data_IF_171816857416
#
_entry.id   IF_171816857416
#
_cell.length_a   1.000
_cell.length_b   1.000
_cell.length_c   1.000
_cell.angle_alpha   90.00
_cell.angle_beta   90.00
_cell.angle_gamma   90.00
#
_symmetry.space_group_name_H-M   'P 1'
#
loop_
_entity.id
_entity.type
_entity.pdbx_description
1 polymer ?
#
# COMPACT_ATOMS: atom_id res chain seq x y z
N UNK A 1 -10.79 -11.23 5.26
CA UNK A 1 -11.92 -11.07 5.46
C UNK A 1 -11.63 -8.99 6.47
N UNK A 2 -10.90 -8.60 5.72
CA UNK A 2 -10.68 -7.16 6.38
C UNK A 2 -10.23 -6.24 4.83
N UNK A 3 -10.21 -6.52 3.80
CA UNK A 3 -10.19 -5.88 2.61
C UNK A 3 -12.26 -5.57 2.55
N UNK A 4 -12.65 -6.15 2.83
CA UNK A 4 -14.17 -5.79 2.52
C UNK A 4 -14.28 -4.28 3.75
N UNK A 5 -13.70 -4.31 5.18
CA UNK A 5 -13.75 -3.36 5.68
C UNK A 5 -13.57 -1.89 5.07
N UNK A 6 -11.69 -1.78 4.37
CA UNK A 6 -11.58 -0.53 4.01
C UNK A 6 -12.88 -0.33 2.56
N UNK A 7 -13.19 -1.21 1.70
CA UNK A 7 -13.99 -0.93 0.81
C UNK A 7 -15.39 0.02 1.35
N UNK A 8 -15.71 -1.19 2.01
CA UNK A 8 -17.57 -0.72 2.61
C UNK A 8 -17.56 1.06 3.97
N UNK A 9 -15.93 1.32 4.19
CA UNK A 9 -15.61 2.79 4.46
C UNK A 9 -15.20 3.76 3.47
N UNK A 10 -14.51 3.35 2.40
CA UNK A 10 -14.13 4.69 1.36
C UNK A 10 -15.55 5.16 0.94
N UNK A 11 -16.80 4.79 0.63
CA UNK A 11 -17.50 5.47 0.00
C UNK A 11 -17.50 4.31 -1.83
N UNK A 12 -16.38 4.12 -1.55
CA UNK A 12 -16.26 3.60 -3.52
C UNK A 12 -16.89 2.95 -3.58
N UNK A 13 -17.90 1.86 -2.88
CA UNK A 13 -19.40 1.12 -3.24
C UNK A 13 -18.51 -0.03 -3.99
N UNK A 14 -17.27 -0.32 -4.04
CA UNK A 14 -16.62 -1.44 -3.79
C UNK A 14 -16.68 -2.64 -3.11
N UNK A 15 -16.28 -4.09 -2.82
CA UNK A 15 -16.62 -5.25 -2.58
C UNK A 15 -15.67 -5.84 -3.07
N UNK A 16 -15.38 -7.60 -2.46
CA UNK A 16 -13.71 -8.33 -2.96
C UNK A 16 -14.66 -9.04 -3.87
N UNK A 17 -15.27 -8.60 -4.72
CA UNK A 17 -15.96 -9.40 -5.84
C UNK A 17 -15.60 -8.66 -6.89
N UNK A 18 -15.15 -7.18 -6.89
CA UNK A 18 -15.54 -5.77 -7.75
C UNK A 18 -14.24 -6.05 -8.53
N UNK A 19 -13.99 -5.46 -10.03
CA UNK A 19 -13.22 -5.68 -10.40
C UNK A 19 -12.75 -4.42 -11.08
N UNK A 20 -11.29 -4.03 -10.74
CA UNK A 20 -10.41 -3.03 -10.85
C UNK A 20 -10.41 -2.73 -12.46
N UNK A 21 -10.51 -1.95 -13.03
CA UNK A 21 -10.60 -1.72 -14.41
C UNK A 21 -9.36 -0.37 -14.44
N UNK A 22 -8.42 -0.83 -15.99
CA UNK A 22 -7.63 -0.11 -16.30
C UNK A 22 -7.82 1.63 -16.35
N UNK A 23 -9.49 1.73 -16.39
CA UNK A 23 -9.97 3.40 -16.51
C UNK A 23 -10.32 3.86 -14.89
N UNK A 24 -10.03 2.63 -14.27
CA UNK A 24 -10.67 3.34 -12.81
C UNK A 24 -9.20 4.03 -11.86
N UNK A 25 -8.21 3.34 -12.61
CA UNK A 25 -6.84 4.64 -12.42
C UNK A 25 -6.06 5.38 -13.98
N UNK A 26 -6.32 4.78 -15.30
CA UNK A 26 -6.10 5.65 -16.04
C UNK A 26 -6.92 6.27 -16.61
N UNK A 27 -7.34 7.83 -16.41
CA UNK A 27 -8.78 8.40 -16.79
C UNK A 27 -7.92 9.57 -16.38
N UNK A 28 -9.24 10.59 -16.78
CA UNK A 28 -8.91 11.85 -16.99
C UNK A 28 -9.55 12.30 -15.34
N UNK A 29 -8.13 13.41 -14.82
CA UNK A 29 -8.20 13.84 -13.33
C UNK A 29 -9.42 13.86 -12.71
N UNK A 30 -10.43 14.94 -13.59
CA UNK A 30 -11.65 15.47 -13.45
C UNK A 30 -12.70 14.16 -12.98
N UNK A 31 -12.45 12.77 -13.18
CA UNK A 31 -13.31 12.26 -12.40
C UNK A 31 -12.52 11.45 -11.05
N UNK A 32 -11.54 12.12 -10.41
CA UNK A 32 -11.33 11.69 -9.05
C UNK A 32 -12.25 12.42 -8.28
N UNK A 33 -13.27 13.46 -8.12
CA UNK A 33 -14.66 13.58 -7.75
C UNK A 33 -15.38 12.56 -6.64
N UNK A 34 -14.55 11.66 -7.22
CA UNK A 34 -15.54 10.09 -6.57
C UNK A 34 -14.94 9.38 -6.01
N UNK A 35 -14.79 8.89 -5.06
CA UNK A 35 -13.85 7.75 -4.26
C UNK A 35 -14.35 6.68 -5.11
N UNK A 36 -14.03 5.33 -5.53
CA UNK A 36 -14.09 4.43 -6.73
C UNK A 36 -14.26 4.34 -8.13
N UNK A 37 -14.97 3.71 -8.61
CA UNK A 37 -14.87 3.19 -10.22
C UNK A 37 -14.90 4.80 -10.71
N UNK A 38 -14.23 4.90 -11.68
CA UNK A 38 -14.31 6.33 -12.70
C UNK A 38 -15.97 6.36 -13.31
N UNK A 39 -16.36 5.19 -13.72
CA UNK A 39 -17.98 4.93 -14.00
C UNK A 39 -18.79 5.88 -13.69
N UNK A 40 -18.60 6.36 -12.20
CA UNK A 40 -19.59 7.09 -11.32
C UNK A 40 -19.33 8.24 -11.22
N UNK A 41 -17.90 9.05 -12.03
CA UNK A 41 -17.82 10.44 -11.43
C UNK A 41 -19.37 11.14 -12.69
N UNK A 42 -19.87 12.28 -12.43
CA UNK A 42 -20.53 12.80 -13.31
C UNK A 42 -19.73 13.84 -14.57
N UNK A 43 -18.49 14.21 -13.97
CA UNK A 43 -17.42 14.70 -14.31
C UNK A 43 -16.58 14.21 -15.56
N UNK A 44 -16.08 15.04 -16.32
CA UNK A 44 -15.06 14.80 -17.78
C UNK A 44 -15.39 13.47 -18.14
N UNK A 45 -14.24 13.60 -19.68
CA UNK A 45 -14.68 12.11 -20.29
C UNK A 45 -14.09 11.46 -19.34
N UNK A 46 -14.95 10.19 -19.79
CA UNK A 46 -14.30 8.73 -19.35
C UNK A 46 -13.41 8.23 -20.39
N UNK A 47 -12.06 8.12 -19.96
CA UNK A 47 -10.99 7.37 -20.39
C UNK A 47 -9.40 8.04 -20.20
N UNK A 48 -8.50 7.60 -20.95
CA UNK A 48 -7.36 8.13 -20.39
C UNK A 48 -6.74 9.19 -21.23
N UNK A 49 -7.43 10.03 -22.40
CA UNK A 49 -7.25 11.10 -22.83
C UNK A 49 -7.41 12.06 -21.99
N UNK A 50 -7.05 13.27 -21.43
CA UNK A 50 -6.96 14.31 -20.93
C UNK A 50 -6.44 14.68 -18.92
N UNK A 51 -5.56 13.55 -18.96
CA UNK A 51 -5.38 13.41 -17.41
C UNK A 51 -3.68 14.53 -17.95
N UNK A 52 -3.66 15.46 -16.86
CA UNK A 52 -2.39 15.91 -16.33
C UNK A 52 -1.84 15.05 -15.57
N UNK A 53 -1.88 14.48 -14.59
CA UNK A 53 -1.37 13.40 -14.27
C UNK A 53 -0.20 12.32 -14.90
N UNK A 54 1.10 12.26 -14.74
CA UNK A 54 1.72 10.93 -15.31
C UNK A 54 1.34 9.87 -15.49
N UNK A 55 1.54 9.12 -16.58
CA UNK A 55 0.88 8.00 -17.14
C UNK A 55 -0.60 8.12 -16.94
N UNK A 56 -1.34 9.15 -17.19
CA UNK A 56 -2.78 9.56 -17.52
C UNK A 56 -3.79 8.97 -16.79
N UNK A 57 -3.38 9.22 -15.13
CA UNK A 57 -3.63 8.73 -14.01
C UNK A 57 -4.61 9.75 -13.53
N UNK A 58 -5.75 9.28 -13.42
CA UNK A 58 -6.67 10.51 -12.43
C UNK A 58 -6.70 10.86 -10.86
N UNK A 59 -5.60 10.67 -10.50
CA UNK A 59 -5.32 11.39 -9.37
C UNK A 59 -3.64 11.30 -9.30
N UNK A 60 -3.20 11.90 -8.21
CA UNK A 60 -2.12 11.83 -8.41
C UNK A 60 -0.94 10.16 -7.79
N UNK A 61 -0.48 10.17 -8.31
CA UNK A 61 0.22 8.43 -7.50
C UNK A 61 1.76 8.78 -7.78
N UNK A 62 2.34 8.89 -6.38
CA UNK A 62 3.73 9.35 -6.01
C UNK A 62 4.44 8.08 -6.23
N UNK A 63 5.54 7.53 -7.01
CA UNK A 63 6.62 6.46 -7.25
C UNK A 63 7.37 6.72 -6.57
N UNK A 64 8.00 7.87 -5.87
CA UNK A 64 9.21 8.09 -5.32
C UNK A 64 9.36 7.08 -3.82
N UNK A 65 10.42 6.78 -3.94
CA UNK A 65 11.08 5.59 -2.88
C UNK A 65 12.08 6.17 -2.03
N UNK A 66 12.76 5.75 -0.64
CA UNK A 66 13.63 6.46 -0.58
C UNK A 66 14.97 5.78 -0.85
N UNK A 67 16.21 6.42 -0.13
CA UNK A 67 17.32 5.56 -0.44
C UNK A 67 17.48 4.43 0.83
N UNK A 68 18.96 3.81 0.93
CA UNK A 68 19.01 3.25 1.32
C UNK A 68 19.69 3.66 3.19
N UNK A 69 19.11 4.78 3.20
CA UNK A 69 19.56 6.23 4.53
C UNK A 69 18.34 6.54 5.21
N UNK A 70 17.62 6.81 3.93
CA UNK A 70 16.21 7.92 4.17
C UNK A 70 14.95 7.67 3.95
N UNK A 71 14.34 8.22 4.36
CA UNK A 71 12.59 7.98 3.57
C UNK A 71 12.27 8.64 2.31
N UNK A 72 11.50 8.62 2.05
CA UNK A 72 10.90 9.60 0.80
C UNK A 72 10.22 10.62 1.25
N UNK A 73 9.84 10.73 2.26
CA UNK A 73 8.82 12.20 2.58
C UNK A 73 9.52 12.23 3.78
N UNK A 74 9.72 14.11 4.24
CA UNK A 74 9.87 14.09 5.09
C UNK A 74 8.64 13.94 6.61
N UNK A 75 7.52 13.70 6.03
CA UNK A 75 6.39 13.64 6.78
C UNK A 75 4.94 12.80 5.83
N UNK A 76 4.20 12.56 6.91
CA UNK A 76 2.94 11.71 6.27
C UNK A 76 2.22 13.39 4.96
N UNK A 77 1.62 12.78 3.96
CA UNK A 77 0.58 13.05 3.20
C UNK A 77 -0.13 12.79 2.66
N UNK A 78 -1.61 13.11 2.62
CA UNK A 78 -2.52 12.03 2.13
C UNK A 78 -2.53 12.23 0.47
N UNK A 79 -1.79 13.82 0.11
CA UNK A 79 -1.36 14.21 -1.17
C UNK A 79 -0.44 12.88 -2.17
N UNK A 80 0.44 12.37 -1.37
CA UNK A 80 1.19 11.63 -2.01
C UNK A 80 0.71 9.97 -2.29
N UNK A 81 -0.45 9.85 -1.70
CA UNK A 81 -1.32 8.07 -1.82
C UNK A 81 -2.47 8.71 -2.72
N UNK A 82 -3.12 9.90 -2.99
CA UNK A 82 -4.18 10.55 -3.27
C UNK A 82 -4.90 9.53 -4.53
N UNK A 83 -4.31 8.84 -5.10
CA UNK A 83 -5.01 7.60 -6.40
C UNK A 83 -5.27 6.49 -5.18
N UNK A 84 -4.48 6.03 -4.68
CA UNK A 84 -4.97 4.49 -3.89
C UNK A 84 -6.07 5.04 -3.10
N UNK A 85 -6.40 6.53 -2.59
CA UNK A 85 -6.97 6.42 -1.47
C UNK A 85 -8.92 7.07 -2.35
N UNK A 86 -8.87 6.92 -3.84
CA UNK A 86 -9.84 6.88 -4.53
C UNK A 86 -10.35 5.59 -4.30
N UNK A 87 -10.07 4.42 -3.92
CA UNK A 87 -10.63 3.13 -3.81
C UNK A 87 -10.24 2.46 -2.42
N UNK A 88 -9.18 3.26 -1.44
CA UNK A 88 -8.69 2.63 0.33
C UNK A 88 -9.38 3.93 0.84
N UNK A 89 -9.83 3.42 1.88
CA UNK A 89 -10.40 4.33 3.28
C UNK A 89 -8.64 4.94 3.84
N UNK A 90 -8.63 5.86 3.90
CA UNK A 90 -7.31 6.59 4.41
C UNK A 90 -7.53 6.83 5.75
N UNK A 91 -8.21 6.49 6.47
CA UNK A 91 -8.51 6.26 8.29
C UNK A 91 -7.78 4.55 8.09
N UNK A 92 -8.36 3.66 7.77
CA UNK A 92 -7.80 2.45 8.00
C UNK A 92 -6.13 2.60 7.75
N UNK A 93 -5.33 2.89 7.26
CA UNK A 93 -3.78 3.04 6.66
C UNK A 93 -3.04 4.36 7.85
N UNK A 94 -3.89 4.87 8.15
CA UNK A 94 -3.29 6.06 9.16
C UNK A 94 -3.53 5.77 10.58
N UNK A 95 -4.59 5.44 11.03
CA UNK A 95 -4.96 5.24 12.10
C UNK A 95 -3.76 4.00 12.62
N UNK A 96 -2.93 4.16 14.27
CA UNK A 96 -3.03 3.63 15.18
C UNK A 96 -3.39 2.27 15.24
N UNK A 97 -4.46 2.68 15.89
CA UNK A 97 -5.43 1.39 16.78
C UNK A 97 -6.85 1.05 15.78
N UNK A 98 -6.72 1.26 14.58
CA UNK A 98 -7.88 0.48 13.70
C UNK A 98 -6.92 -0.69 12.96
N UNK A 99 -7.07 -1.54 13.73
CA UNK A 99 -6.66 -3.08 12.64
C UNK A 99 -7.41 -3.73 12.24
N UNK A 100 -8.43 -3.24 12.27
CA UNK A 100 -9.66 -3.55 11.42
C UNK A 100 -10.25 -3.43 9.78
N UNK A 101 -9.25 -2.56 9.55
CA UNK A 101 -9.15 -1.55 8.17
C UNK A 101 -8.20 -2.53 7.80
N UNK A 102 -7.09 -3.12 7.81
CA UNK A 102 -5.96 -3.57 6.80
C UNK A 102 -5.60 -4.99 7.98
N UNK A 103 -5.27 -5.82 6.81
CA UNK A 103 -4.27 -7.26 6.92
C UNK A 103 -3.30 -7.04 7.24
N UNK A 104 -2.23 -6.10 7.67
CA UNK A 104 -1.00 -5.54 8.30
C UNK A 104 -1.18 -5.16 9.40
N UNK A 105 -1.47 -5.97 10.38
CA UNK A 105 -1.63 -5.34 11.41
C UNK A 105 -0.63 -6.66 12.56
N UNK A 106 -1.16 -6.68 14.08
CA UNK A 106 0.40 -6.86 14.45
C UNK A 106 0.36 -8.51 15.43
N UNK A 107 1.24 -9.25 15.53
CA UNK A 107 1.16 -10.50 17.00
C UNK A 107 -0.45 -10.59 17.34
N UNK A 108 -0.07 -11.59 17.60
CA UNK A 108 -1.56 -12.10 18.55
C UNK A 108 -1.25 -11.56 20.16
N UNK A 109 0.05 -11.18 20.07
CA UNK A 109 0.04 -10.92 21.79
C UNK A 109 0.35 -9.26 22.05
N UNK A 110 0.09 -8.63 20.83
CA UNK A 110 0.10 -6.88 20.93
C UNK A 110 -1.09 -6.72 20.29
N UNK A 111 -2.47 -6.67 20.50
CA UNK A 111 -3.31 -6.51 19.23
C UNK A 111 -3.62 -5.17 18.98
N UNK A 112 -2.71 -4.09 19.09
CA UNK A 112 -3.05 -2.85 19.13
C UNK A 112 -2.40 -1.74 18.19
N UNK A 113 -1.69 -2.33 17.36
CA UNK A 113 -1.09 -1.54 16.41
C UNK A 113 -1.03 -2.04 14.96
N UNK A 114 -1.87 -1.09 14.20
CA UNK A 114 -1.53 -1.24 12.57
C UNK A 114 -0.32 -0.93 11.93
N UNK A 115 0.15 -2.21 11.60
CA UNK A 115 1.77 -2.00 11.06
C UNK A 115 1.79 -0.91 9.53
N UNK A 116 0.64 -0.34 9.07
CA UNK A 116 0.47 0.43 7.80
C UNK A 116 0.82 2.08 8.36
N UNK A 117 0.07 2.32 9.64
CA UNK A 117 0.08 3.63 10.35
C UNK A 117 1.67 3.54 11.03
N UNK A 118 2.12 2.71 11.52
CA UNK A 118 3.48 2.62 12.17
C UNK A 118 4.68 2.82 10.75
N UNK A 119 4.16 2.17 9.54
CA UNK A 119 5.08 2.69 8.54
C UNK A 119 5.00 3.71 7.34
N UNK A 120 3.86 3.95 6.93
CA UNK A 120 3.50 5.41 6.63
C UNK A 120 4.06 6.93 7.66
N UNK A 121 3.29 6.44 8.78
CA UNK A 121 2.93 8.06 9.35
C UNK A 121 4.55 8.09 10.49
N UNK A 122 4.75 7.37 11.22
CA UNK A 122 5.36 7.11 12.50
C UNK A 122 6.85 6.82 12.35
N UNK A 123 7.00 5.49 11.80
CA UNK A 123 8.08 4.95 11.84
C UNK A 123 9.30 5.44 10.57
N UNK A 124 8.42 4.93 9.96
CA UNK A 124 9.95 4.79 7.93
C UNK A 124 9.17 5.77 7.34
N UNK A 125 7.76 6.31 7.47
CA UNK A 125 7.77 7.42 6.03
C UNK A 125 7.79 6.58 4.55
N UNK A 126 7.48 5.38 4.96
CA UNK A 126 7.67 4.47 3.38
C UNK A 126 6.42 4.92 2.62
N UNK A 127 6.25 4.88 1.15
CA UNK A 127 5.54 5.05 0.50
C UNK A 127 4.95 3.54 -0.11
N UNK A 128 3.42 3.68 -0.34
CA UNK A 128 2.54 2.64 -1.00
C UNK A 128 3.85 1.98 -1.76
N UNK A 129 4.19 2.50 -2.84
CA UNK A 129 5.35 2.29 -3.93
C UNK A 129 6.47 1.24 -3.90
N UNK A 130 6.71 1.60 -2.56
CA UNK A 130 7.87 0.63 -1.47
C UNK A 130 7.21 -0.40 -1.13
N UNK A 131 6.28 -1.25 -1.06
CA UNK A 131 5.56 -2.32 -0.69
C UNK A 131 4.53 -2.86 -1.76
N UNK A 132 4.22 -1.77 -2.57
CA UNK A 132 3.19 -2.11 -3.58
C UNK A 132 4.17 -1.81 -4.92
N UNK A 133 5.10 -2.03 -4.90
CA UNK A 133 5.80 -1.59 -6.17
C UNK A 133 5.28 -2.14 -7.80
N UNK A 134 4.53 -3.21 -7.90
CA UNK A 134 4.11 -3.97 -8.54
C UNK A 134 2.67 -3.63 -8.91
N UNK A 135 1.71 -2.12 -9.37
CA UNK A 135 0.41 -2.32 -8.51
C UNK A 135 -0.61 -2.68 -9.91
N UNK A 136 -0.11 -3.35 -11.47
CA UNK A 136 -0.68 -4.36 -12.05
C UNK A 136 -0.65 -5.74 -11.81
N UNK A 137 -0.21 -6.06 -10.71
CA UNK A 137 -0.08 -7.61 -10.16
C UNK A 137 1.44 -8.16 -10.02
N UNK A 138 1.24 -9.09 -9.19
CA UNK A 138 2.60 -9.26 -8.61
C UNK A 138 3.42 -10.73 -9.51
N UNK A 139 2.50 -11.27 -10.40
CA UNK A 139 3.03 -12.48 -10.88
C UNK A 139 4.45 -12.42 -11.88
N UNK A 140 4.92 -10.86 -12.38
CA UNK A 140 6.24 -10.74 -12.42
C UNK A 140 7.30 -10.65 -11.70
N UNK A 141 7.08 -10.38 -10.74
CA UNK A 141 7.78 -9.76 -9.61
C UNK A 141 9.20 -10.59 -9.26
N UNK A 142 10.05 -10.21 -9.36
CA UNK A 142 11.19 -10.66 -8.86
C UNK A 142 12.04 -10.48 -7.46
N UNK A 143 11.54 -9.59 -7.28
CA UNK A 143 12.44 -8.84 -6.16
C UNK A 143 11.45 -8.97 -4.94
N UNK A 144 10.67 -9.64 -4.70
CA UNK A 144 10.04 -10.26 -3.97
C UNK A 144 9.86 -11.78 -3.08
N UNK A 145 10.19 -12.45 -1.99
CA UNK A 145 10.29 -13.61 -1.26
C UNK A 145 8.82 -14.12 -0.68
N UNK A 146 7.72 -14.59 -1.33
CA UNK A 146 7.51 -15.30 -2.21
C UNK A 146 7.32 -14.00 -4.02
N UNK A 147 7.78 -15.01 -5.35
CA UNK A 147 7.58 -14.29 -5.83
C UNK A 147 5.41 -14.51 -5.62
N UNK A 148 5.22 -13.48 -6.97
CA UNK A 148 3.55 -13.80 -6.50
C UNK A 148 3.21 -13.18 -5.55
N UNK A 149 3.48 -12.57 -4.60
CA UNK A 149 2.72 -12.77 -2.59
C UNK A 149 1.65 -12.27 -2.82
N UNK A 150 0.84 -12.63 -1.92
CA UNK A 150 -1.00 -12.02 -1.47
C UNK A 150 -0.50 -10.70 -1.58
N UNK A 151 -2.00 -9.88 -1.70
CA UNK A 151 -2.40 -8.83 -1.22
C UNK A 151 -0.90 -7.26 -2.27
N UNK A 152 -0.95 -8.13 -3.59
CA UNK A 152 0.35 -7.36 -4.19
C UNK A 152 1.58 -7.14 -3.65
N UNK A 153 1.82 -7.73 -2.82
CA UNK A 153 3.16 -7.05 -1.81
C UNK A 153 4.10 -7.37 -2.98
N UNK A 154 5.12 -6.57 -3.14
CA UNK A 154 6.32 -6.32 -3.93
C UNK A 154 7.31 -5.52 -3.84
N UNK A 155 8.10 -5.48 -3.42
CA UNK A 155 8.97 -4.29 -3.12
C UNK A 155 9.75 -3.80 -3.92
N UNK A 156 9.59 -2.25 -3.73
CA UNK A 156 10.95 -1.31 -4.56
C UNK A 156 12.11 -1.90 -4.36
N UNK A 157 13.31 -1.34 -5.40
CA UNK A 157 14.95 -1.74 -5.21
C UNK A 157 15.44 -1.02 -4.12
N UNK A 158 14.81 -0.06 -3.69
CA UNK A 158 15.46 0.60 -2.59
C UNK A 158 15.48 -0.30 -0.83
N UNK A 159 14.53 -1.24 -1.31
CA UNK A 159 14.01 -2.40 0.29
C UNK A 159 14.75 -3.14 -0.16
N UNK A 160 15.82 -3.47 0.72
CA UNK A 160 16.91 -4.51 0.97
C UNK A 160 16.24 -5.62 1.95
N UNK A 161 17.27 -6.98 0.61
CA UNK A 161 16.55 -8.50 2.06
C UNK A 161 17.90 -8.16 3.08
N UNK A 162 16.86 -8.73 4.57
CA UNK A 162 17.64 -8.87 5.45
C UNK A 162 18.40 -9.96 4.97
N UNK A 163 19.81 -10.17 5.51
CA UNK A 163 21.07 -11.55 5.21
C UNK A 163 20.01 -12.59 6.19
N UNK A 164 20.14 -14.00 6.03
CA UNK A 164 21.15 -14.78 4.71
C UNK A 164 19.70 -14.81 3.49
N UNK A 165 18.71 -14.10 3.33
CA UNK A 165 17.99 -13.75 2.56
C UNK A 165 18.22 -13.27 1.03
N UNK A 166 18.61 -13.96 0.14
CA UNK A 166 18.75 -13.30 -1.41
C UNK A 166 17.30 -12.62 -1.64
N UNK A 167 16.66 -12.18 -1.52
CA UNK A 167 15.20 -11.60 -1.51
C UNK A 167 14.90 -10.56 -0.34
N UNK A 168 14.50 -9.71 -0.39
CA UNK A 168 13.38 -8.71 0.55
C UNK A 168 12.04 -10.35 0.91
N UNK A 169 11.67 -10.33 1.68
CA UNK A 169 11.13 -11.41 2.35
C UNK A 169 9.57 -10.83 2.75
N UNK A 170 8.66 -11.28 2.48
CA UNK A 170 7.20 -10.95 3.38
C UNK A 170 6.28 -12.56 3.49
N UNK A 171 5.78 -12.44 5.12
CA UNK A 171 4.81 -12.98 5.11
C UNK A 171 3.90 -12.61 5.83
N UNK A 172 2.38 -13.02 5.23
CA UNK A 172 1.54 -12.88 5.55
C UNK A 172 0.93 -13.70 6.90
N UNK A 173 0.09 -12.91 7.86
CA UNK A 173 -1.01 -13.10 8.79
C UNK A 173 -1.14 -14.92 8.84
N UNK A 174 -0.52 -15.59 9.37
CA UNK A 174 -0.99 -17.10 10.02
C UNK A 174 0.71 -18.18 9.71
N UNK A 175 0.37 -19.30 10.38
CA UNK A 175 1.44 -19.97 11.09
C UNK A 175 2.12 -20.10 12.40
N UNK A 176 3.14 -20.51 12.86
CA UNK A 176 3.78 -20.82 13.83
C UNK A 176 4.18 -18.99 14.65
N UNK A 177 3.70 -17.88 13.55
CA UNK A 177 3.85 -16.46 14.36
C UNK A 177 3.42 -15.72 14.29
N UNK A 178 1.90 -15.74 14.27
CA UNK A 178 0.84 -15.23 14.99
C UNK A 178 0.81 -13.90 13.91
N UNK A 179 1.45 -13.36 13.54
CA UNK A 179 1.29 -11.34 12.72
C UNK A 179 1.83 -11.50 11.78
N UNK A 180 1.76 -11.07 10.43
CA UNK A 180 2.41 -10.76 9.53
C UNK A 180 4.00 -10.07 9.39
N UNK A 181 4.51 -10.43 8.70
CA UNK A 181 6.24 -9.69 8.67
C UNK A 181 7.02 -9.35 7.76
N UNK A 182 8.03 -8.63 7.91
CA UNK A 182 8.68 -8.48 6.29
C UNK A 182 10.08 -9.03 7.18
N UNK A 183 11.32 -9.34 6.01
CA UNK A 183 12.95 -9.24 6.80
C UNK A 183 13.07 -8.90 5.59
N UNK A 184 13.40 -7.55 5.97
CA UNK A 184 13.84 -6.42 4.94
C UNK A 184 14.62 -5.62 5.69
N UNK A 185 15.78 -4.56 5.22
CA UNK A 185 16.08 -3.26 5.36
C UNK A 185 15.51 -1.96 4.68
N UNK A 186 14.95 -1.25 5.14
CA UNK A 186 14.35 0.22 4.58
C UNK A 186 14.82 1.55 5.29
N UNK A 187 15.11 2.31 4.54
CA UNK A 187 15.74 3.60 4.73
C UNK A 187 16.62 3.10 6.05
N UNK A 188 17.27 2.17 6.13
CA UNK A 188 18.61 1.96 7.09
C UNK A 188 18.06 1.52 8.45
N UNK A 189 16.83 1.19 8.50
CA UNK A 189 16.23 -0.05 9.61
C UNK A 189 15.95 -1.23 9.03
N UNK A 190 15.98 -2.24 9.79
CA UNK A 190 15.89 -3.55 9.71
C UNK A 190 14.45 -3.45 10.08
N UNK A 191 13.82 -4.37 9.71
CA UNK A 191 12.34 -4.28 10.06
C UNK A 191 12.24 -6.35 9.88
N UNK A 192 11.81 -6.91 11.15
CA UNK A 192 11.79 -8.44 11.18
C UNK A 192 10.87 -8.48 12.46
N UNK A 193 10.52 -9.61 12.62
CA UNK A 193 9.75 -10.09 13.61
C UNK A 193 9.40 -9.39 14.46
N UNK A 194 10.49 -8.89 15.14
CA UNK A 194 11.02 -8.49 16.42
C UNK A 194 11.33 -7.05 16.67
N UNK A 195 11.76 -6.65 16.08
CA UNK A 195 11.95 -4.72 15.70
C UNK A 195 11.06 -4.52 15.27
N UNK A 196 9.40 -4.56 14.28
CA UNK A 196 8.50 -4.27 13.59
C UNK A 196 7.94 -3.17 14.99
N UNK A 197 7.68 -3.61 15.67
CA UNK A 197 7.04 -3.27 16.76
C UNK A 197 7.82 -2.54 18.05
N UNK A 198 8.80 -2.48 17.83
CA UNK A 198 9.77 -1.48 18.49
C UNK A 198 9.65 0.08 18.25
N UNK A 199 10.04 0.67 18.67
CA UNK A 199 10.20 2.34 18.41
C UNK A 199 11.30 2.42 17.34
#
# INVERSE_FOLDING_TARGET
MRLQAQLSRSGSNLDTFSKIKCTDCHNNERTADVQGPASRSRSGPKGPHGSFNAGLLRAAYNTQTGTLSSAPFAAYSSSNFALCYLCHDEQSFTSEIDFTGTNFGPKAEDQTKNLHALHLVTKDRASCHECHYNVHGTIESTNTDPPNAPHLISFAPSVQPLAPNPLPVWRPAGGTHGGAYCLVSCHGKSMNRDNDYLP
#
